data_IF_398591714194
#
_entry.id   IF_398591714194
#
_cell.length_a   1.000
_cell.length_b   1.000
_cell.length_c   1.000
_cell.angle_alpha   90.00
_cell.angle_beta   90.00
_cell.angle_gamma   90.00
#
_symmetry.space_group_name_H-M   'P 1'
#
loop_
_entity.id
_entity.type
_entity.pdbx_description
1 polymer ?
#
# COMPACT_ATOMS: atom_id res chain seq x y z
N UNK A 1 0.50 13.44 9.13
CA UNK A 1 1.49 13.22 9.74
C UNK A 1 2.73 12.10 9.28
N UNK A 2 2.19 11.26 8.33
CA UNK A 2 2.94 10.08 7.53
C UNK A 2 3.85 10.82 6.45
N UNK A 3 2.93 11.02 5.95
CA UNK A 3 4.09 12.05 4.25
C UNK A 3 5.21 12.88 5.37
N UNK A 4 4.77 13.50 5.61
CA UNK A 4 6.43 14.55 6.80
C UNK A 4 7.20 13.36 7.22
N UNK A 5 7.20 11.93 7.83
CA UNK A 5 7.65 10.81 8.50
C UNK A 5 8.55 10.45 6.99
N UNK A 6 7.56 10.18 6.41
CA UNK A 6 8.09 9.47 5.07
C UNK A 6 9.34 10.46 4.60
N UNK A 7 9.34 11.66 4.74
CA UNK A 7 10.10 12.83 3.65
C UNK A 7 11.59 12.81 4.61
N UNK A 8 11.26 12.51 5.21
CA UNK A 8 12.28 12.54 6.92
C UNK A 8 12.91 11.69 6.71
N UNK A 9 12.41 10.43 6.80
CA UNK A 9 13.22 8.97 6.68
C UNK A 9 14.11 8.93 5.51
N UNK A 10 13.65 9.24 4.18
CA UNK A 10 14.00 9.53 2.73
C UNK A 10 14.97 10.34 2.45
N UNK A 11 14.84 11.85 3.33
CA UNK A 11 15.81 12.97 2.88
C UNK A 11 16.52 12.76 3.98
N UNK A 12 16.89 12.40 5.19
CA UNK A 12 17.58 12.15 6.02
C UNK A 12 18.30 11.20 6.74
N UNK A 13 17.36 10.25 6.91
CA UNK A 13 17.99 8.68 6.74
C UNK A 13 18.57 7.81 5.98
N UNK A 14 17.92 7.61 5.36
CA UNK A 14 18.39 7.21 4.32
C UNK A 14 18.14 5.40 4.45
N UNK A 15 17.55 4.94 5.56
CA UNK A 15 17.57 3.54 5.67
C UNK A 15 16.29 3.25 4.84
N UNK A 16 16.59 1.97 4.64
CA UNK A 16 15.87 1.11 4.23
C UNK A 16 14.54 1.00 5.36
N UNK A 17 12.86 0.88 4.81
CA UNK A 17 11.91 1.60 5.39
C UNK A 17 10.84 0.43 4.76
N UNK A 18 9.86 -0.20 5.08
CA UNK A 18 8.93 -0.93 4.77
C UNK A 18 7.69 -0.01 5.80
N UNK A 19 6.41 0.12 5.43
CA UNK A 19 5.26 0.98 6.15
C UNK A 19 4.16 0.47 5.21
N UNK A 20 3.19 -0.03 6.23
CA UNK A 20 2.32 -0.47 6.02
C UNK A 20 0.82 0.39 6.27
N UNK A 21 0.04 0.66 5.23
CA UNK A 21 -0.91 1.58 5.49
C UNK A 21 -2.01 1.88 4.47
N UNK A 22 -3.26 2.28 4.74
CA UNK A 22 -4.36 2.32 4.45
C UNK A 22 -5.00 3.25 3.78
N UNK A 23 -3.79 4.43 3.97
CA UNK A 23 -4.19 6.23 3.42
C UNK A 23 -3.56 5.60 1.52
N UNK A 24 -4.83 6.20 1.14
CA UNK A 24 -4.27 5.82 -0.65
C UNK A 24 -3.26 6.93 -1.07
N UNK A 25 -3.56 8.26 -0.94
CA UNK A 25 -3.08 9.39 -0.98
C UNK A 25 -1.38 9.44 -0.78
N UNK A 26 -0.86 8.33 -0.47
CA UNK A 26 0.57 8.42 0.04
C UNK A 26 1.28 6.97 -1.41
N UNK A 27 0.48 7.25 -2.35
CA UNK A 27 0.37 5.95 -3.83
C UNK A 27 1.04 7.03 -4.09
N UNK A 28 0.43 8.60 -4.26
CA UNK A 28 1.39 9.27 -5.27
C UNK A 28 2.76 10.35 -5.02
N UNK A 29 3.24 9.47 -3.75
CA UNK A 29 4.44 9.83 -3.19
C UNK A 29 5.76 8.74 -3.86
N UNK A 30 5.19 8.12 -4.60
CA UNK A 30 6.30 7.23 -5.49
C UNK A 30 6.64 8.12 -6.57
N UNK A 31 5.98 9.31 -6.90
CA UNK A 31 6.11 9.84 -7.78
C UNK A 31 6.94 11.31 -7.84
N UNK A 32 6.96 11.64 -6.80
CA UNK A 32 7.55 12.98 -6.43
C UNK A 32 8.53 12.46 -4.95
N UNK A 33 8.57 11.72 -4.45
CA UNK A 33 9.52 11.25 -3.52
C UNK A 33 10.82 10.07 -4.56
N UNK A 34 12.01 10.21 -4.81
CA UNK A 34 12.93 9.33 -5.19
C UNK A 34 13.62 7.79 -3.95
N UNK A 35 13.36 7.06 -4.18
CA UNK A 35 13.56 5.46 -4.03
C UNK A 35 11.96 5.32 -3.08
N UNK A 36 11.32 6.08 -3.33
CA UNK A 36 10.04 5.58 -2.79
C UNK A 36 9.50 4.56 -3.68
N UNK A 37 8.98 3.36 -3.31
CA UNK A 37 8.09 2.41 -4.01
C UNK A 37 6.46 1.74 -4.02
N UNK A 38 5.84 2.05 -4.27
CA UNK A 38 4.12 1.13 -3.92
C UNK A 38 4.57 -0.44 -4.08
N UNK A 39 4.04 -0.96 -2.82
CA UNK A 39 3.35 -2.70 -3.47
C UNK A 39 2.01 -2.76 -2.43
N UNK A 40 1.63 -3.79 -3.33
CA UNK A 40 -0.01 -4.17 -2.48
C UNK A 40 0.17 -5.24 -2.57
N UNK A 41 -0.51 -5.74 -1.70
CA UNK A 41 -0.76 -7.19 -1.78
C UNK A 41 -2.02 -7.69 -2.67
N UNK A 42 -1.33 -8.66 -3.45
CA UNK A 42 -2.88 -9.19 -4.78
C UNK A 42 -3.83 -10.06 -4.36
N UNK A 43 -4.71 -9.62 -5.19
CA UNK A 43 -6.25 -9.70 -4.65
C UNK A 43 -6.56 -11.04 -6.21
N UNK A 44 -7.82 -11.79 -6.09
CA UNK A 44 -8.08 -12.32 -6.98
C UNK A 44 -9.85 -12.24 -6.59
N UNK A 45 -10.25 -11.57 -7.04
CA UNK A 45 -11.99 -10.98 -7.20
C UNK A 45 -13.06 -11.94 -8.13
N UNK A 46 -13.42 -12.84 -7.76
CA UNK A 46 -14.63 -13.30 -8.61
C UNK A 46 -15.85 -13.00 -8.46
N UNK A 47 -16.68 -13.11 -9.20
CA UNK A 47 -18.57 -12.69 -8.99
C UNK A 47 -19.00 -12.89 -7.09
N UNK A 48 -18.48 -14.39 -7.11
CA UNK A 48 -18.85 -14.31 -5.46
C UNK A 48 -17.67 -14.45 -4.21
N UNK A 49 -16.87 -14.08 -4.53
CA UNK A 49 -15.84 -14.44 -2.86
C UNK A 49 -14.55 -13.31 -4.23
N UNK A 50 -13.96 -12.36 -2.81
CA UNK A 50 -12.56 -12.14 -3.18
C UNK A 50 -11.84 -12.68 -1.99
N UNK A 51 -10.39 -13.33 -2.55
CA UNK A 51 -9.40 -14.35 -2.39
C UNK A 51 -7.97 -12.96 -1.98
N UNK A 52 -7.60 -13.07 -0.80
CA UNK A 52 -6.07 -12.26 -0.77
C UNK A 52 -5.30 -13.92 -0.99
N UNK A 53 -4.31 -13.08 -2.21
CA UNK A 53 -3.30 -14.04 -2.47
C UNK A 53 -2.22 -13.44 -1.48
N UNK A 54 -1.41 -14.12 -1.14
CA UNK A 54 0.02 -13.63 -0.02
C UNK A 54 0.95 -13.74 -1.22
N UNK A 55 0.79 -13.02 -2.16
CA UNK A 55 1.92 -12.44 -2.78
C UNK A 55 1.72 -10.92 -2.98
N UNK A 56 3.11 -10.25 -3.15
CA UNK A 56 3.44 -8.73 -2.90
C UNK A 56 3.40 -8.78 -4.57
N UNK A 57 2.86 -7.55 -4.76
CA UNK A 57 2.95 -7.04 -6.32
C UNK A 57 2.98 -5.38 -6.76
N UNK A 58 3.60 -4.75 -7.51
CA UNK A 58 4.19 -3.52 -7.72
C UNK A 58 2.82 -2.79 -7.90
N UNK A 59 2.77 -1.54 -7.38
CA UNK A 59 1.70 -0.56 -7.14
C UNK A 59 0.84 -0.40 -6.12
N UNK A 60 0.11 0.87 -5.99
CA UNK A 60 -1.29 0.88 -4.46
C UNK A 60 -2.13 -0.14 -5.11
N UNK A 61 -2.86 -0.60 -3.68
CA UNK A 61 -4.06 -1.09 -3.78
C UNK A 61 -5.33 -0.20 -4.58
N UNK A 62 -5.88 -0.36 -5.84
CA UNK A 62 -6.94 0.35 -6.17
C UNK A 62 -8.41 0.53 -5.78
N UNK A 63 -8.39 -0.42 -4.94
CA UNK A 63 -9.83 -0.90 -4.07
C UNK A 63 -9.24 -1.21 -3.00
N UNK A 64 -10.52 -0.59 -1.55
CA UNK A 64 -10.83 -0.80 -0.67
C UNK A 64 -11.37 -1.83 -0.02
N UNK A 65 -11.11 -3.38 0.26
CA UNK A 65 -11.59 -4.44 0.72
C UNK A 65 -12.33 -4.76 2.18
N UNK A 66 -12.52 -3.70 2.73
CA UNK A 66 -12.78 -3.31 3.90
C UNK A 66 -14.18 -4.16 4.24
N UNK A 67 -14.97 -3.73 3.44
CA UNK A 67 -16.41 -4.38 3.72
C UNK A 67 -16.73 -5.93 2.99
N UNK A 68 -15.35 -6.25 1.88
CA UNK A 68 -15.54 -7.47 1.97
C UNK A 68 -15.06 -8.87 3.17
N UNK A 69 -13.98 -7.91 3.51
CA UNK A 69 -12.99 -8.56 4.55
C UNK A 69 -14.61 -8.52 5.36
N UNK A 70 -15.56 -8.11 5.84
CA UNK A 70 -16.67 -7.42 6.94
C UNK A 70 -17.56 -8.98 6.95
N UNK A 71 -17.67 -9.49 5.38
CA UNK A 71 -18.62 -10.81 5.14
C UNK A 71 -18.25 -12.10 5.52
N UNK A 72 -16.60 -11.92 5.23
CA UNK A 72 -15.64 -13.20 5.65
C UNK A 72 -16.04 -13.80 7.61
N UNK A 73 -16.38 -12.40 8.15
CA UNK A 73 -16.25 -13.03 9.36
C UNK A 73 -18.48 -13.44 10.24
#
# INVERSE_FOLDING_TARGET
MTKAILEYLVTKIGAKTLIATHYHELIQLEDTLPGVKNFSVSVYETEKEVIFMKKIVRGGASKSYGLDVAKLA
#
